data_IF_014506830091
#
_entry.id   IF_014506830091
#
_cell.length_a   1.000
_cell.length_b   1.000
_cell.length_c   1.000
_cell.angle_alpha   90.00
_cell.angle_beta   90.00
_cell.angle_gamma   90.00
#
_symmetry.space_group_name_H-M   'P 1'
#
loop_
_entity.id
_entity.type
_entity.pdbx_description
1 polymer ?
#
# COMPACT_ATOMS: atom_id res chain seq x y z
N UNK A 1 3.40 -28.63 -22.86
CA UNK A 1 3.62 -29.08 -21.88
C UNK A 1 3.09 -28.58 -20.81
N UNK A 2 2.63 -29.05 -19.82
CA UNK A 2 2.31 -28.33 -19.15
C UNK A 2 3.31 -28.53 -17.72
N UNK A 3 3.91 -26.66 -18.03
CA UNK A 3 4.88 -26.92 -16.49
C UNK A 3 4.21 -27.19 -15.44
N UNK A 4 5.16 -27.75 -14.72
CA UNK A 4 4.63 -28.84 -13.05
C UNK A 4 4.34 -27.38 -12.41
N UNK A 5 3.51 -27.52 -11.48
CA UNK A 5 3.44 -26.05 -10.60
C UNK A 5 4.56 -25.96 -9.63
N UNK A 6 5.24 -24.49 -10.21
CA UNK A 6 6.31 -24.20 -9.35
C UNK A 6 5.86 -24.12 -7.73
N UNK A 7 6.75 -25.06 -6.53
CA UNK A 7 6.05 -25.05 -5.24
C UNK A 7 6.02 -23.39 -4.66
N UNK A 8 4.91 -22.82 -4.32
CA UNK A 8 4.99 -21.98 -3.90
C UNK A 8 4.96 -22.37 -1.96
N UNK A 9 5.80 -21.55 -1.29
CA UNK A 9 6.59 -21.03 -0.26
C UNK A 9 5.43 -20.29 0.71
N UNK A 10 5.16 -20.82 2.08
CA UNK A 10 4.48 -20.07 2.47
C UNK A 10 5.18 -19.33 3.40
N UNK A 11 4.87 -17.99 3.53
CA UNK A 11 6.64 -17.61 4.64
C UNK A 11 5.28 -16.43 5.55
N UNK A 12 5.35 -16.84 6.80
CA UNK A 12 5.13 -15.28 8.19
C UNK A 12 5.76 -14.23 7.95
N UNK A 13 5.54 -13.09 8.09
CA UNK A 13 6.25 -11.84 8.08
C UNK A 13 5.75 -10.82 8.74
N UNK A 14 6.92 -10.51 9.98
CA UNK A 14 6.29 -9.21 11.20
C UNK A 14 6.46 -7.97 10.46
N UNK A 15 5.46 -7.12 10.42
CA UNK A 15 6.00 -5.89 10.20
C UNK A 15 5.92 -5.30 11.54
N UNK A 16 7.27 -5.39 12.44
CA UNK A 16 7.25 -4.57 13.91
C UNK A 16 7.25 -3.35 13.95
N UNK A 17 6.14 -2.63 15.07
CA UNK A 17 5.98 -1.17 14.85
C UNK A 17 6.32 -0.31 16.00
N UNK A 18 7.26 0.39 16.52
CA UNK A 18 7.04 1.19 17.35
C UNK A 18 5.89 2.04 17.06
N UNK A 19 5.88 2.36 18.50
CA UNK A 19 4.60 3.36 18.69
C UNK A 19 4.96 5.19 17.94
N UNK A 20 5.86 5.56 17.61
CA UNK A 20 6.73 6.63 16.76
C UNK A 20 6.98 6.50 15.35
N UNK A 21 6.29 4.83 14.82
CA UNK A 21 6.37 4.45 13.61
C UNK A 21 6.99 3.86 13.04
N UNK A 22 8.28 3.86 13.84
CA UNK A 22 9.77 2.82 12.92
C UNK A 22 9.33 1.76 13.02
N UNK A 23 10.07 1.08 12.50
CA UNK A 23 9.72 -0.75 11.44
C UNK A 23 11.22 -1.08 11.81
N UNK A 24 11.35 -2.42 12.37
CA UNK A 24 12.59 -3.39 12.46
C UNK A 24 13.17 -3.64 11.36
N UNK A 25 14.31 -4.07 10.77
CA UNK A 25 14.85 -4.48 9.69
C UNK A 25 15.57 -5.65 10.13
N UNK A 26 16.32 -6.64 9.84
CA UNK A 26 17.33 -7.25 10.01
C UNK A 26 17.95 -7.51 8.18
N UNK A 27 19.08 -7.70 8.21
CA UNK A 27 20.22 -7.53 7.97
C UNK A 27 20.30 -8.94 7.89
N UNK A 28 20.28 -9.55 6.09
CA UNK A 28 20.98 -10.86 5.70
C UNK A 28 22.08 -11.33 5.94
N UNK A 29 22.13 -12.57 7.05
CA UNK A 29 23.93 -12.88 7.34
C UNK A 29 24.73 -13.52 6.25
N UNK A 30 25.61 -13.86 6.06
CA UNK A 30 27.05 -14.06 4.90
C UNK A 30 26.18 -15.26 4.54
N UNK A 31 26.14 -15.43 3.28
CA UNK A 31 25.97 -17.13 3.15
C UNK A 31 24.39 -17.65 2.46
N UNK A 32 23.66 -16.44 2.75
CA UNK A 32 21.72 -16.63 2.61
C UNK A 32 22.09 -16.02 1.08
N UNK A 33 21.29 -16.34 0.32
CA UNK A 33 20.75 -15.78 -1.14
C UNK A 33 20.17 -14.01 -0.49
N UNK A 34 21.06 -13.10 -1.47
CA UNK A 34 21.34 -11.97 -0.96
C UNK A 34 21.82 -11.24 0.65
N UNK A 35 22.46 -12.00 0.75
CA UNK A 35 23.68 -11.70 1.89
C UNK A 35 23.47 -9.90 1.77
N UNK A 36 23.51 -9.07 2.84
CA UNK A 36 23.78 -7.86 3.53
C UNK A 36 22.56 -6.91 3.08
N UNK A 37 21.43 -7.74 2.69
CA UNK A 37 20.51 -6.86 2.03
C UNK A 37 19.29 -7.23 3.47
N UNK A 38 18.91 -6.03 3.54
CA UNK A 38 17.38 -6.03 4.45
C UNK A 38 16.57 -5.97 4.09
N UNK A 39 15.92 -6.89 5.37
CA UNK A 39 14.18 -7.58 5.32
C UNK A 39 13.36 -7.36 6.77
N UNK A 40 12.14 -7.74 6.17
CA UNK A 40 10.94 -7.74 7.57
C UNK A 40 11.46 -9.20 8.31
N UNK A 41 11.91 -9.58 9.54
CA UNK A 41 11.84 -10.30 10.30
C UNK A 41 10.79 -11.33 9.82
N UNK A 42 11.08 -12.57 10.06
CA UNK A 42 9.94 -13.55 10.20
C UNK A 42 10.70 -15.08 9.22
N UNK A 43 9.46 -15.71 9.01
CA UNK A 43 9.68 -17.04 8.06
C UNK A 43 8.83 -18.51 7.79
N UNK A 44 9.09 -19.74 7.34
CA UNK A 44 8.44 -20.63 7.23
C UNK A 44 7.80 -21.05 7.66
N UNK A 45 5.99 -21.07 7.55
CA UNK A 45 5.01 -22.02 8.16
C UNK A 45 5.35 -23.65 7.94
N UNK A 46 5.72 -24.26 9.17
CA UNK A 46 5.43 -25.34 9.41
C UNK A 46 4.12 -26.29 9.05
N UNK A 47 4.43 -27.61 8.82
CA UNK A 47 2.92 -28.62 8.86
C UNK A 47 2.30 -27.85 9.93
N UNK A 48 0.92 -27.49 9.34
CA UNK A 48 -0.20 -27.49 11.00
C UNK A 48 -0.10 -25.93 11.97
N UNK A 49 0.83 -25.19 11.19
CA UNK A 49 0.74 -23.67 12.17
C UNK A 49 -0.14 -22.94 11.46
N UNK A 50 -0.96 -22.33 11.99
CA UNK A 50 -1.44 -20.69 11.89
C UNK A 50 -0.47 -19.92 11.35
N UNK A 51 -0.93 -18.80 10.48
CA UNK A 51 0.10 -17.85 10.12
C UNK A 51 0.99 -17.12 10.96
N UNK A 52 -0.32 -16.88 12.43
CA UNK A 52 0.12 -15.92 13.85
C UNK A 52 0.76 -16.86 14.75
N UNK A 53 0.99 -18.40 14.40
CA UNK A 53 2.13 -19.32 15.69
C UNK A 53 3.17 -19.19 14.56
N UNK A 54 3.33 -19.39 12.98
CA UNK A 54 4.73 -19.26 12.89
C UNK A 54 4.98 -18.09 12.84
N UNK A 55 4.69 -17.00 13.02
CA UNK A 55 5.16 -15.54 13.27
C UNK A 55 5.78 -15.38 14.44
N UNK A 56 4.64 -15.78 15.28
CA UNK A 56 5.22 -15.99 16.88
C UNK A 56 6.56 -16.28 17.20
N UNK A 57 6.58 -18.07 16.84
CA UNK A 57 7.52 -18.67 16.70
C UNK A 57 8.84 -18.23 15.96
N UNK A 58 8.77 -17.84 14.93
CA UNK A 58 10.36 -17.30 14.42
C UNK A 58 10.67 -15.95 15.12
N UNK A 59 9.46 -15.10 15.74
CA UNK A 59 10.20 -13.60 15.87
C UNK A 59 10.62 -13.81 16.99
N UNK A 60 10.50 -14.95 17.68
CA UNK A 60 11.34 -15.87 18.79
C UNK A 60 12.54 -15.74 18.70
N UNK A 61 12.64 -16.99 17.47
CA UNK A 61 13.93 -17.75 17.17
C UNK A 61 14.73 -16.76 16.57
N UNK A 62 14.41 -15.67 15.89
CA UNK A 62 14.78 -14.72 15.41
C UNK A 62 15.31 -13.72 16.24
N UNK A 63 14.63 -13.35 17.17
CA UNK A 63 14.78 -11.87 17.86
C UNK A 63 14.90 -12.14 19.08
N UNK A 64 14.56 -13.27 19.66
CA UNK A 64 13.99 -13.02 20.87
C UNK A 64 12.80 -12.80 21.77
N UNK A 65 11.89 -12.40 20.98
CA UNK A 65 10.79 -11.79 21.80
C UNK A 65 9.78 -12.72 21.82
N UNK A 66 8.83 -12.20 22.80
CA UNK A 66 7.48 -13.06 22.73
C UNK A 66 6.28 -11.70 22.53
N UNK A 67 5.59 -12.50 20.95
CA UNK A 67 4.28 -11.60 20.38
C UNK A 67 3.11 -11.57 21.25
N UNK A 68 3.00 -10.02 21.75
CA UNK A 68 1.80 -10.17 22.46
C UNK A 68 0.45 -9.81 21.80
N UNK A 69 0.75 -8.73 20.79
CA UNK A 69 -0.37 -8.38 20.06
C UNK A 69 0.00 -8.48 18.59
N UNK A 70 -0.95 -9.13 17.59
CA UNK A 70 -0.46 -9.10 16.11
C UNK A 70 -1.74 -8.99 15.52
N UNK A 71 -1.70 -9.30 14.00
CA UNK A 71 -3.39 -8.98 13.27
C UNK A 71 -2.70 -9.37 11.82
N UNK A 72 -2.81 -9.78 11.09
CA UNK A 72 -3.19 -10.64 9.63
C UNK A 72 -2.96 -8.65 9.29
N UNK A 73 -2.41 -9.22 7.90
CA UNK A 73 -2.87 -7.69 7.43
C UNK A 73 -2.70 -7.57 5.90
N UNK A 74 -1.73 -8.42 5.03
CA UNK A 74 -1.75 -8.44 3.49
C UNK A 74 -1.13 -9.73 3.70
N UNK A 75 -1.73 -10.38 2.52
CA UNK A 75 -0.95 -11.83 1.85
C UNK A 75 -0.59 -11.02 0.46
N UNK A 76 0.84 -11.42 -0.12
CA UNK A 76 1.58 -11.04 -1.36
C UNK A 76 1.93 -12.12 -1.59
N UNK A 77 2.20 -12.21 -3.17
CA UNK A 77 3.09 -13.13 -3.94
C UNK A 77 4.12 -12.90 -4.41
N UNK A 78 5.00 -13.10 -4.11
CA UNK A 78 6.05 -13.05 -5.01
C UNK A 78 7.31 -13.84 -5.73
N UNK A 79 7.00 -13.73 -7.29
CA UNK A 79 8.34 -14.66 -7.92
C UNK A 79 9.29 -14.46 -8.18
N UNK A 80 10.14 -14.74 -7.03
CA UNK A 80 11.82 -14.45 -7.84
C UNK A 80 12.39 -15.83 -8.80
N UNK A 81 13.23 -15.93 -9.32
CA UNK A 81 13.58 -16.48 -10.76
C UNK A 81 14.06 -17.89 -10.39
N UNK A 82 14.06 -18.39 -8.71
CA UNK A 82 14.17 -19.58 -8.39
C UNK A 82 13.61 -20.33 -7.51
N UNK A 83 12.47 -18.88 -7.18
CA UNK A 83 11.00 -19.11 -5.80
C UNK A 83 9.76 -18.35 -6.25
N UNK A 84 8.78 -19.35 -6.17
CA UNK A 84 7.73 -18.27 -5.81
C UNK A 84 7.26 -18.57 -4.12
N UNK A 85 7.15 -17.34 -3.42
CA UNK A 85 6.62 -17.04 -2.31
C UNK A 85 5.52 -16.70 -1.92
N UNK A 86 4.75 -16.90 -0.81
CA UNK A 86 3.41 -16.11 -0.45
C UNK A 86 3.77 -15.59 0.89
N UNK A 87 3.85 -14.53 1.01
CA UNK A 87 3.79 -13.63 2.08
C UNK A 87 2.89 -12.94 2.88
N UNK A 88 2.68 -13.71 4.36
CA UNK A 88 1.31 -13.09 5.10
C UNK A 88 2.08 -11.78 5.82
N UNK A 89 1.82 -10.94 5.64
CA UNK A 89 2.43 -9.69 6.48
C UNK A 89 1.70 -9.74 7.42
N UNK A 90 2.23 -9.35 8.60
CA UNK A 90 1.25 -9.36 10.17
C UNK A 90 1.83 -8.26 10.44
N UNK A 91 0.88 -7.41 10.91
CA UNK A 91 1.10 -6.00 11.32
C UNK A 91 1.42 -6.90 13.35
N UNK A 92 2.86 -6.48 13.85
CA UNK A 92 3.41 -6.44 15.38
C UNK A 92 3.48 -5.27 15.86
N UNK A 93 2.56 -5.20 17.51
CA UNK A 93 2.59 -3.47 17.72
C UNK A 93 2.56 -4.07 19.18
N UNK A 94 2.76 -5.17 20.02
CA UNK A 94 3.21 -5.31 20.87
C UNK A 94 3.77 -6.60 21.28
N UNK A 95 4.92 -6.61 21.93
CA UNK A 95 5.84 -8.05 22.78
C UNK A 95 5.98 -7.62 23.49
N UNK A 96 6.67 -9.10 24.13
CA UNK A 96 7.91 -8.78 25.29
C UNK A 96 8.92 -8.79 24.90
N UNK A 97 10.57 -8.55 25.33
CA UNK A 97 11.54 -8.70 25.32
C UNK A 97 12.28 -7.79 24.74
N UNK A 98 13.70 -7.47 24.39
CA UNK A 98 14.17 -6.78 23.51
C UNK A 98 14.96 -6.98 22.42
N UNK A 99 14.39 -7.10 20.85
CA UNK A 99 14.92 -7.84 20.20
C UNK A 99 16.70 -7.63 19.82
N UNK A 100 16.95 -8.55 19.55
CA UNK A 100 18.18 -9.23 19.53
C UNK A 100 18.62 -10.49 18.13
N UNK A 101 19.56 -9.97 17.52
CA UNK A 101 19.88 -11.02 15.69
C UNK A 101 20.22 -12.24 16.58
N UNK A 102 19.57 -12.98 16.60
CA UNK A 102 20.39 -14.17 17.63
C UNK A 102 20.25 -15.28 16.46
N UNK A 103 20.53 -14.86 14.96
CA UNK A 103 20.90 -15.83 14.06
C UNK A 103 21.95 -14.60 13.29
N UNK A 104 23.12 -13.88 14.29
CA UNK A 104 23.56 -13.59 13.26
C UNK A 104 23.45 -12.32 12.36
N UNK A 105 22.32 -11.77 12.21
CA UNK A 105 21.61 -10.52 11.45
C UNK A 105 21.82 -9.68 12.24
N UNK A 106 22.47 -8.01 11.74
CA UNK A 106 22.27 -7.18 12.38
C UNK A 106 20.80 -6.69 11.98
N UNK A 107 20.12 -5.83 13.08
CA UNK A 107 19.11 -4.79 13.32
C UNK A 107 18.82 -3.64 13.77
N UNK A 108 17.77 -2.86 12.75
CA UNK A 108 17.92 -1.15 12.70
C UNK A 108 15.95 -1.06 12.93
N UNK A 109 16.10 -0.15 13.67
CA UNK A 109 14.97 0.69 13.71
C UNK A 109 15.24 1.35 12.50
N UNK A 110 14.00 1.25 11.84
CA UNK A 110 14.44 2.70 10.97
C UNK A 110 12.75 3.41 10.18
N UNK A 111 12.79 4.49 10.37
CA UNK A 111 11.73 5.58 10.41
C UNK A 111 11.71 5.58 8.69
N UNK A 112 10.40 5.29 8.75
CA UNK A 112 10.00 5.86 6.63
C UNK A 112 9.26 6.89 6.52
N UNK A 113 10.03 8.15 6.27
CA UNK A 113 9.08 9.35 5.49
C UNK A 113 8.97 9.50 3.98
N UNK A 114 8.61 10.09 3.23
CA UNK A 114 8.46 10.32 2.12
C UNK A 114 9.71 11.33 1.52
N UNK A 115 10.67 10.75 0.60
CA UNK A 115 12.10 11.51 -0.36
C UNK A 115 11.86 12.61 -0.66
N UNK A 116 12.55 13.20 -0.05
CA UNK A 116 13.09 14.59 -0.98
C UNK A 116 13.34 14.80 -2.28
N UNK A 117 13.11 15.64 -3.31
CA UNK A 117 13.57 15.86 -4.09
C UNK A 117 15.18 15.60 -4.73
N UNK A 118 16.10 16.43 -4.10
CA UNK A 118 17.28 15.95 -3.78
C UNK A 118 17.94 14.47 -4.14
N UNK A 119 17.07 13.83 -2.71
CA UNK A 119 16.95 12.26 -2.86
C UNK A 119 16.38 11.63 -4.25
N UNK A 120 15.06 11.80 -4.79
CA UNK A 120 14.89 10.83 -5.55
C UNK A 120 16.17 11.30 -7.24
N UNK A 121 16.36 13.06 -7.38
CA UNK A 121 17.29 12.88 -8.29
C UNK A 121 19.04 11.85 -8.09
N UNK A 122 18.70 12.27 -7.04
CA UNK A 122 20.26 12.02 -6.57
C UNK A 122 20.06 9.90 -7.39
N UNK A 123 19.22 9.30 -7.02
CA UNK A 123 18.39 7.96 -6.92
C UNK A 123 18.37 7.11 -8.46
N UNK A 124 17.70 7.89 -9.26
CA UNK A 124 17.66 8.32 -10.36
C UNK A 124 18.40 8.42 -11.23
N UNK A 125 19.38 9.10 -10.97
CA UNK A 125 20.83 9.22 -11.31
C UNK A 125 21.55 7.99 -11.09
N UNK A 126 21.85 7.01 -9.53
CA UNK A 126 22.41 6.06 -9.69
C UNK A 126 21.67 4.51 -10.14
N UNK A 127 20.76 4.80 -10.90
CA UNK A 127 19.84 3.70 -11.21
C UNK A 127 20.33 3.88 -12.07
N UNK A 128 19.95 5.07 -13.21
CA UNK A 128 20.52 5.14 -14.67
C UNK A 128 22.16 4.46 -14.75
N UNK A 129 23.02 4.54 -14.33
CA UNK A 129 24.57 4.26 -13.87
C UNK A 129 24.86 2.67 -13.59
N UNK A 130 23.99 2.25 -12.91
CA UNK A 130 23.45 0.80 -12.71
C UNK A 130 23.06 -0.06 -13.88
N UNK A 131 21.75 0.30 -14.75
CA UNK A 131 21.20 -0.38 -15.38
C UNK A 131 22.07 0.24 -16.66
N UNK A 132 23.25 0.91 -16.75
CA UNK A 132 24.20 1.39 -18.13
C UNK A 132 25.04 0.23 -18.10
N UNK A 133 25.60 -0.08 -16.64
CA UNK A 133 26.42 -0.66 -16.46
C UNK A 133 26.60 -2.20 -16.81
N UNK A 134 24.79 -2.62 -16.46
CA UNK A 134 24.63 -3.85 -16.90
C UNK A 134 24.35 -4.36 -18.20
N UNK A 135 23.73 -3.26 -19.18
CA UNK A 135 24.08 -2.82 -20.55
C UNK A 135 25.10 -2.97 -21.11
N UNK A 136 26.23 -2.14 -20.98
CA UNK A 136 27.65 -2.41 -21.15
C UNK A 136 28.35 -4.30 -21.03
N UNK A 137 27.72 -4.68 -19.90
CA UNK A 137 27.98 -6.15 -19.59
C UNK A 137 27.76 -7.30 -20.72
N UNK A 138 26.29 -7.06 -21.13
CA UNK A 138 24.96 -7.88 -22.11
C UNK A 138 26.30 -7.50 -22.98
N UNK A 139 25.95 -6.29 -23.59
CA UNK A 139 26.90 -5.83 -24.97
C UNK A 139 28.18 -6.76 -24.87
N UNK A 140 28.92 -7.17 -23.91
CA UNK A 140 30.32 -8.16 -24.02
C UNK A 140 29.70 -9.19 -23.95
N UNK A 141 29.14 -9.39 -24.01
CA UNK A 141 28.50 -11.30 -23.95
C UNK A 141 28.54 -11.46 -22.66
N UNK A 142 28.82 -10.87 -21.39
CA UNK A 142 28.42 -11.52 -20.03
C UNK A 142 27.55 -11.63 -19.72
N UNK A 143 26.85 -12.86 -19.43
CA UNK A 143 25.32 -13.05 -18.82
C UNK A 143 25.28 -12.54 -16.89
N UNK A 144 24.59 -11.53 -16.93
CA UNK A 144 24.43 -11.32 -15.35
C UNK A 144 23.87 -12.11 -14.97
N UNK A 145 24.19 -12.97 -13.40
CA UNK A 145 23.27 -13.72 -13.25
C UNK A 145 21.70 -13.26 -12.91
N UNK A 146 20.60 -14.25 -12.19
CA UNK A 146 19.56 -13.51 -12.18
C UNK A 146 19.32 -12.75 -10.67
N UNK A 147 20.19 -13.50 -10.28
CA UNK A 147 20.75 -12.30 -8.75
C UNK A 147 21.06 -10.93 -8.73
N UNK A 148 22.12 -10.15 -9.93
CA UNK A 148 22.51 -9.14 -10.51
C UNK A 148 21.46 -8.46 -10.97
N UNK A 149 20.43 -9.39 -12.13
CA UNK A 149 19.59 -8.76 -12.63
C UNK A 149 18.40 -8.48 -11.72
N UNK A 150 18.34 -9.65 -11.04
CA UNK A 150 17.22 -8.82 -9.71
C UNK A 150 17.65 -7.65 -9.09
N UNK A 151 19.17 -7.65 -8.51
CA UNK A 151 19.46 -6.29 -7.91
C UNK A 151 19.39 -5.45 -8.17
N UNK A 152 19.89 -4.88 -9.84
CA UNK A 152 19.66 -4.08 -11.01
C UNK A 152 17.82 -3.37 -10.48
N UNK A 153 17.65 -4.10 -10.63
CA UNK A 153 15.56 -3.70 -10.24
C UNK A 153 15.43 -3.46 -9.16
N UNK A 154 16.08 -4.29 -8.06
CA UNK A 154 15.09 -4.20 -6.72
C UNK A 154 15.79 -2.90 -6.13
N UNK A 155 16.58 -2.70 -5.94
CA UNK A 155 17.05 -1.42 -5.57
C UNK A 155 16.80 -0.15 -6.29
N UNK A 156 16.05 -0.39 -7.28
CA UNK A 156 15.21 1.30 -8.01
C UNK A 156 13.98 1.82 -6.77
N UNK A 157 13.33 0.69 -6.11
CA UNK A 157 12.31 0.54 -5.56
C UNK A 157 12.16 1.44 -4.46
N UNK A 158 12.76 1.50 -3.60
CA UNK A 158 12.70 2.46 -2.26
C UNK A 158 13.26 3.99 -2.98
N UNK A 159 13.57 4.38 -3.90
CA UNK A 159 13.56 5.36 -4.77
C UNK A 159 12.79 5.42 -5.69
N UNK A 160 12.13 4.77 -6.31
CA UNK A 160 10.74 5.11 -7.18
C UNK A 160 9.62 4.98 -6.51
N UNK A 161 9.52 4.58 -5.33
CA UNK A 161 8.43 4.69 -4.07
C UNK A 161 8.30 6.54 -3.69
N UNK A 162 9.32 6.97 -3.57
CA UNK A 162 9.30 8.24 -3.24
C UNK A 162 9.09 7.86 -1.35
N UNK A 163 10.16 7.15 -1.36
CA UNK A 163 10.21 6.84 0.31
C UNK A 163 11.47 6.78 0.58
N UNK A 164 11.92 7.25 1.50
CA UNK A 164 13.61 7.05 2.33
C UNK A 164 13.37 6.63 3.73
N UNK A 165 14.42 5.64 4.05
CA UNK A 165 14.28 5.42 5.11
C UNK A 165 15.51 6.24 6.41
N UNK A 166 15.35 6.21 7.69
CA UNK A 166 15.60 7.36 8.75
C UNK A 166 16.35 6.53 9.78
N UNK A 167 17.58 5.71 9.83
CA UNK A 167 19.16 6.40 9.51
C UNK A 167 19.21 5.37 8.02
N UNK A 168 19.50 6.00 6.99
CA UNK A 168 19.69 5.31 5.66
C UNK A 168 20.34 4.16 6.02
N UNK A 169 19.98 3.22 5.66
CA UNK A 169 20.90 1.17 5.25
C UNK A 169 20.70 1.30 4.20
N UNK A 170 21.71 -0.01 3.88
CA UNK A 170 21.70 -0.74 2.85
C UNK A 170 20.80 -1.07 2.01
N UNK A 171 21.15 -2.20 0.64
CA UNK A 171 19.70 -2.37 0.13
C UNK A 171 18.29 -3.23 0.83
N UNK A 172 17.63 -2.81 0.40
CA UNK A 172 16.03 -3.94 0.99
C UNK A 172 15.89 -5.27 -0.06
N UNK A 173 15.26 -5.89 0.63
CA UNK A 173 14.64 -6.98 -0.38
C UNK A 173 13.70 -6.54 -1.27
N UNK A 174 13.34 -6.78 -2.69
CA UNK A 174 12.30 -6.69 -3.04
C UNK A 174 11.01 -6.89 -2.58
N UNK A 175 11.13 -7.64 -2.33
CA UNK A 175 9.59 -8.24 -1.12
C UNK A 175 9.05 -7.38 0.10
N UNK A 176 10.34 -6.49 0.78
CA UNK A 176 10.37 -5.45 1.56
C UNK A 176 9.64 -4.53 1.32
N UNK A 177 9.53 -4.21 0.24
CA UNK A 177 9.48 -2.44 0.05
C UNK A 177 8.07 -2.23 -0.69
N UNK A 178 7.39 -3.56 -0.82
CA UNK A 178 5.52 -2.99 -0.80
C UNK A 178 4.90 -2.62 0.46
N UNK A 179 5.13 -3.23 1.57
CA UNK A 179 4.98 -3.31 3.05
C UNK A 179 5.81 -1.70 3.35
N UNK A 180 6.34 -1.24 2.66
CA UNK A 180 6.65 0.67 3.51
C UNK A 180 5.81 1.19 2.15
N UNK A 181 5.72 0.92 1.66
CA UNK A 181 4.11 2.19 0.87
C UNK A 181 3.36 1.84 1.34
N UNK A 182 2.73 0.29 1.71
CA UNK A 182 1.32 0.39 2.24
C UNK A 182 1.46 0.72 3.59
N UNK A 183 2.51 0.86 4.95
CA UNK A 183 2.33 1.81 6.04
C UNK A 183 1.94 3.23 5.67
N UNK A 184 2.30 3.84 4.46
CA UNK A 184 1.70 5.18 4.16
C UNK A 184 0.43 5.35 3.34
N UNK A 185 -0.40 4.09 3.09
CA UNK A 185 -2.16 4.41 3.03
C UNK A 185 -2.18 4.80 4.11
N UNK A 186 -3.03 5.81 4.17
CA UNK A 186 -3.98 6.49 5.61
C UNK A 186 -5.14 5.11 5.24
N UNK A 187 -5.51 5.01 7.00
CA UNK A 187 -6.35 4.17 6.77
C UNK A 187 -7.95 4.24 6.71
N UNK A 188 -8.12 5.77 6.49
CA UNK A 188 -8.97 6.55 6.29
C UNK A 188 -8.84 7.11 5.20
N UNK A 189 -10.10 7.18 4.22
CA UNK A 189 -10.16 7.57 2.85
C UNK A 189 -11.56 8.33 2.45
N UNK A 190 -11.77 9.61 2.80
CA UNK A 190 -13.31 10.75 2.64
C UNK A 190 -13.13 10.71 1.18
N UNK A 191 -14.49 10.42 0.51
CA UNK A 191 -15.03 10.44 -0.78
C UNK A 191 -15.99 12.05 -0.70
N UNK A 192 -15.72 12.52 -1.98
CA UNK A 192 -16.59 13.81 -1.56
C UNK A 192 -17.78 13.42 -2.62
N UNK A 193 -18.96 14.26 -2.28
CA UNK A 193 -20.40 14.21 -2.31
C UNK A 193 -20.65 15.13 -2.24
N UNK A 194 -20.34 16.58 -3.29
CA UNK A 194 -20.88 18.06 -3.23
C UNK A 194 -22.32 18.03 -3.80
N UNK A 195 -22.14 17.13 -4.78
CA UNK A 195 -23.60 17.19 -5.59
C UNK A 195 -24.17 18.33 -6.47
N UNK A 196 -23.81 19.53 -5.78
CA UNK A 196 -24.61 21.09 -6.43
C UNK A 196 -23.71 22.47 -6.09
N UNK A 197 -24.05 22.98 -6.85
CA UNK A 197 -23.32 24.67 -6.21
C UNK A 197 -23.62 25.10 -4.94
N UNK A 198 -24.53 24.79 -4.66
CA UNK A 198 -25.17 25.14 -2.90
C UNK A 198 -24.54 24.19 -1.77
N UNK A 199 -23.46 22.84 -2.19
CA UNK A 199 -22.99 22.14 -1.87
C UNK A 199 -22.27 21.68 -0.99
N UNK A 200 -21.45 23.25 -1.78
CA UNK A 200 -19.65 23.58 -1.80
C UNK A 200 -19.31 23.41 -0.44
N UNK A 201 -20.34 24.84 -0.17
CA UNK A 201 -20.05 25.40 1.64
C UNK A 201 -20.21 24.32 2.50
N UNK A 202 -21.10 23.93 2.80
CA UNK A 202 -21.73 22.95 3.74
C UNK A 202 -20.62 21.67 3.53
N UNK A 203 -20.16 21.06 2.38
CA UNK A 203 -18.61 19.85 2.41
C UNK A 203 -17.91 20.63 2.18
N UNK A 204 -17.00 21.43 2.29
CA UNK A 204 -15.94 22.41 3.04
C UNK A 204 -15.96 22.60 4.22
N UNK A 205 -17.21 22.80 5.04
CA UNK A 205 -17.06 23.27 6.61
C UNK A 205 -16.54 21.46 7.40
N UNK A 206 -17.46 20.38 6.47
CA UNK A 206 -17.19 19.08 7.14
C UNK A 206 -15.87 18.16 6.72
N UNK A 207 -15.50 18.52 5.55
CA UNK A 207 -14.00 18.90 4.87
C UNK A 207 -13.30 19.33 6.33
N UNK A 208 -13.12 20.40 6.72
CA UNK A 208 -12.52 20.81 7.57
C UNK A 208 -12.92 20.20 8.86
N UNK A 209 -13.57 19.58 9.39
CA UNK A 209 -13.79 18.92 10.65
C UNK A 209 -13.20 17.82 10.49
N UNK A 210 -13.10 17.09 9.56
CA UNK A 210 -12.71 15.60 9.29
C UNK A 210 -11.09 15.79 8.98
N UNK A 211 -10.21 16.46 8.78
CA UNK A 211 -8.72 17.11 8.54
C UNK A 211 -8.21 17.22 9.23
N UNK A 212 -9.37 18.06 11.00
CA UNK A 212 -8.60 18.35 12.29
C UNK A 212 -9.07 17.16 13.10
N UNK A 213 -10.08 16.59 12.38
CA UNK A 213 -9.70 15.17 13.12
C UNK A 213 -8.78 14.45 12.81
N UNK A 214 -8.13 13.90 12.05
CA UNK A 214 -7.05 13.67 11.46
C UNK A 214 -7.20 13.07 10.03
N UNK A 215 -8.13 13.13 9.82
CA UNK A 215 -8.09 12.21 8.33
C UNK A 215 -6.96 13.23 6.99
N UNK A 216 -6.36 11.86 6.56
CA UNK A 216 -5.38 12.40 5.46
C UNK A 216 -5.03 11.69 4.13
N UNK A 217 -6.13 11.49 3.90
CA UNK A 217 -6.68 11.02 2.40
C UNK A 217 -7.84 11.49 2.28
N UNK A 218 -8.47 12.07 1.05
CA UNK A 218 -9.59 12.54 0.25
C UNK A 218 -9.52 12.32 -0.87
N UNK A 219 -11.18 11.68 -1.48
CA UNK A 219 -11.25 11.63 -2.91
C UNK A 219 -12.32 12.54 -3.47
N UNK A 220 -11.70 13.03 -4.42
CA UNK A 220 -12.68 14.11 -5.01
C UNK A 220 -13.35 13.22 -6.23
N UNK A 221 -14.67 13.33 -5.88
CA UNK A 221 -15.48 12.55 -6.92
C UNK A 221 -16.97 12.83 -7.15
N UNK A 222 -17.21 13.94 -7.98
CA UNK A 222 -18.26 14.79 -8.40
C UNK A 222 -18.59 13.90 -9.70
N UNK A 223 -19.15 12.89 -10.31
CA UNK A 223 -20.31 11.93 -11.60
C UNK A 223 -21.16 12.66 -11.32
N UNK A 224 -22.29 13.14 -10.74
CA UNK A 224 -22.92 13.43 -11.03
C UNK A 224 -23.87 15.33 -10.99
N UNK A 225 -22.20 15.61 -11.05
CA UNK A 225 -22.28 17.45 -10.96
C UNK A 225 -23.52 18.19 -11.94
N UNK A 226 -24.19 19.36 -11.78
CA UNK A 226 -25.37 19.29 -12.72
C UNK A 226 -24.81 20.10 -14.30
N UNK A 227 -23.40 20.78 -14.10
CA UNK A 227 -23.07 20.84 -15.31
C UNK A 227 -21.95 20.11 -15.78
N UNK A 228 -22.06 18.75 -15.30
CA UNK A 228 -21.32 17.66 -15.64
C UNK A 228 -19.95 17.69 -14.85
N UNK A 229 -19.22 15.75 -15.10
CA UNK A 229 -17.97 15.60 -14.50
C UNK A 229 -16.92 16.88 -15.41
N UNK A 230 -16.59 17.43 -16.04
CA UNK A 230 -15.93 18.37 -16.43
C UNK A 230 -16.01 19.90 -16.69
N UNK A 231 -17.03 20.57 -16.13
CA UNK A 231 -17.32 21.51 -15.77
C UNK A 231 -16.21 22.43 -15.11
N UNK A 232 -15.95 23.46 -15.51
CA UNK A 232 -15.12 23.98 -14.99
C UNK A 232 -14.84 24.76 -13.94
N UNK A 233 -16.06 25.27 -13.22
CA UNK A 233 -16.06 25.55 -11.91
C UNK A 233 -15.89 24.29 -10.86
N UNK A 234 -16.44 22.84 -11.26
CA UNK A 234 -15.64 21.58 -10.44
C UNK A 234 -14.30 21.41 -10.03
N UNK A 235 -13.35 22.45 -11.35
CA UNK A 235 -12.01 22.13 -10.92
C UNK A 235 -11.75 23.25 -9.77
N UNK A 236 -12.22 24.48 -10.04
CA UNK A 236 -12.06 25.53 -9.17
C UNK A 236 -12.55 24.89 -7.39
N UNK A 237 -13.21 24.50 -7.48
CA UNK A 237 -13.82 23.69 -6.60
C UNK A 237 -12.76 22.15 -5.80
N UNK A 238 -12.05 21.54 -6.76
CA UNK A 238 -10.79 20.69 -6.76
C UNK A 238 -10.04 21.72 -6.30
N UNK A 239 -9.52 22.70 -6.48
CA UNK A 239 -7.98 23.53 -6.05
C UNK A 239 -8.04 24.27 -4.61
N UNK A 240 -9.93 24.36 -4.07
CA UNK A 240 -10.33 24.57 -2.91
C UNK A 240 -10.01 23.29 -1.65
N UNK A 241 -10.72 22.21 -2.11
CA UNK A 241 -10.33 21.12 -1.39
C UNK A 241 -8.92 20.42 -1.53
N UNK A 242 -7.52 20.52 -2.92
CA UNK A 242 -6.52 20.10 -2.39
C UNK A 242 -5.76 21.55 -1.38
N UNK A 243 -6.30 22.99 -1.57
CA UNK A 243 -5.30 23.55 -0.30
C UNK A 243 -5.80 23.36 0.57
N UNK A 244 -6.93 22.81 1.26
CA UNK A 244 -7.34 23.09 2.55
C UNK A 244 -6.49 21.28 2.76
N UNK A 245 -6.88 20.45 1.86
CA UNK A 245 -6.01 19.01 2.71
C UNK A 245 -4.36 19.65 2.81
N UNK A 246 -3.87 20.01 1.77
CA UNK A 246 -2.20 19.93 2.04
C UNK A 246 -2.24 21.14 3.33
N UNK A 247 -2.69 22.03 3.62
CA UNK A 247 -2.48 22.68 5.04
C UNK A 247 -2.65 21.82 5.93
N UNK A 248 -3.70 20.66 6.18
CA UNK A 248 -3.60 19.66 7.15
C UNK A 248 -2.70 18.35 6.89
N UNK A 249 -2.01 18.63 5.77
CA UNK A 249 -0.68 17.29 5.56
C UNK A 249 -1.83 16.19 4.92
N UNK A 250 -3.07 16.25 4.30
CA UNK A 250 -3.57 15.18 3.51
C UNK A 250 -3.81 15.41 2.45
N UNK A 251 -3.47 14.18 1.22
CA UNK A 251 -3.28 14.17 0.36
C UNK A 251 -5.21 13.76 -0.77
N UNK A 252 -5.02 14.64 -1.86
CA UNK A 252 -6.39 14.30 -2.76
C UNK A 252 -6.05 13.46 -3.95
N UNK A 253 -7.25 12.66 -3.97
CA UNK A 253 -6.86 11.95 -4.98
C UNK A 253 -8.11 12.01 -6.16
N UNK A 254 -7.82 12.87 -7.32
CA UNK A 254 -8.70 13.07 -8.27
C UNK A 254 -9.26 11.44 -8.82
N UNK A 255 -11.04 11.34 -8.82
CA UNK A 255 -11.70 10.13 -9.70
C UNK A 255 -11.26 10.29 -10.98
N UNK A 256 -11.01 9.50 -11.73
CA UNK A 256 -11.01 9.09 -13.36
C UNK A 256 -12.16 9.22 -13.82
N UNK A 257 -13.42 9.64 -12.98
CA UNK A 257 -14.29 10.19 -13.79
C UNK A 257 -14.34 11.69 -14.00
N UNK A 258 -13.52 12.61 -13.73
CA UNK A 258 -13.20 14.01 -13.82
C UNK A 258 -11.45 13.52 -15.28
N UNK A 259 -12.03 14.97 -15.75
CA UNK A 259 -10.94 15.03 -17.00
C UNK A 259 -9.52 14.76 -17.08
N UNK A 260 -9.13 13.67 -17.62
CA UNK A 260 -7.55 13.32 -17.38
C UNK A 260 -6.49 14.81 -17.08
N UNK A 261 -6.73 15.61 -17.60
CA UNK A 261 -6.08 17.16 -17.60
C UNK A 261 -6.07 17.48 -16.39
N UNK A 262 -7.02 17.62 -15.24
CA UNK A 262 -7.10 17.90 -14.23
C UNK A 262 -5.98 16.98 -13.30
N UNK A 263 -5.49 15.79 -13.88
CA UNK A 263 -4.61 15.04 -12.86
C UNK A 263 -3.42 15.57 -12.05
N UNK A 264 -3.38 16.97 -12.82
CA UNK A 264 -1.52 17.51 -12.13
C UNK A 264 -2.53 18.59 -10.92
N UNK A 265 -3.41 18.74 -10.89
CA UNK A 265 -3.74 19.73 -9.88
C UNK A 265 -4.03 18.56 -8.23
N UNK A 266 -3.73 17.45 -7.95
CA UNK A 266 -4.03 16.36 -7.02
C UNK A 266 -3.07 15.38 -6.62
N UNK A 267 -2.82 14.87 -5.42
CA UNK A 267 -1.59 14.26 -4.96
C UNK A 267 -2.01 12.57 -6.01
N UNK A 268 -2.94 12.45 -7.04
CA UNK A 268 -2.43 10.86 -7.67
C UNK A 268 -3.92 10.78 -8.22
N UNK A 269 -4.39 9.81 -8.62
CA UNK A 269 -5.88 9.18 -8.88
C UNK A 269 -6.31 8.11 -8.39
N UNK A 270 -7.19 8.21 -8.34
CA UNK A 270 -8.70 7.06 -8.37
C UNK A 270 -9.16 6.80 -9.11
N UNK A 271 -9.15 5.54 -9.58
CA UNK A 271 -9.54 4.98 -10.63
C UNK A 271 -11.06 4.17 -10.69
N UNK A 272 -11.92 4.48 -10.99
CA UNK A 272 -12.94 3.46 -11.10
C UNK A 272 -12.99 1.85 -11.41
N UNK A 273 -14.29 1.29 -11.72
CA UNK A 273 -13.96 -0.12 -11.65
C UNK A 273 -13.54 -0.19 -13.67
N UNK A 274 -14.62 0.67 -14.14
CA UNK A 274 -14.85 0.54 -15.64
C UNK A 274 -13.63 0.77 -15.95
N UNK A 275 -12.35 1.72 -15.46
CA UNK A 275 -11.27 2.01 -15.76
C UNK A 275 -10.18 1.31 -15.69
N UNK A 276 -10.34 0.20 -14.82
CA UNK A 276 -9.06 -0.77 -15.00
C UNK A 276 -8.94 -1.48 -15.96
N UNK A 277 -9.55 -1.43 -17.14
CA UNK A 277 -8.90 -2.58 -18.27
C UNK A 277 -7.47 -2.00 -19.07
N UNK A 278 -6.80 -0.87 -18.71
CA UNK A 278 -5.74 -0.12 -19.50
C UNK A 278 -4.42 -0.47 -18.63
N UNK A 279 -3.25 0.05 -19.26
CA UNK A 279 -1.95 0.02 -18.48
C UNK A 279 -2.34 1.25 -17.83
N UNK A 280 -0.86 1.31 -16.50
CA UNK A 280 -1.11 2.34 -14.99
C UNK A 280 -0.74 3.73 -16.08
N UNK A 281 -1.66 4.40 -15.33
CA UNK A 281 -1.94 5.96 -16.12
C UNK A 281 -0.65 6.60 -15.55
N UNK A 282 0.10 7.30 -16.48
CA UNK A 282 1.53 8.39 -16.05
C UNK A 282 1.10 8.99 -15.29
N UNK A 283 1.89 8.78 -13.88
CA UNK A 283 1.43 9.66 -12.68
C UNK A 283 3.04 10.27 -12.14
N UNK A 284 2.91 11.60 -11.72
CA UNK A 284 4.47 12.11 -11.58
C UNK A 284 5.14 11.30 -9.93
N UNK A 285 6.21 11.09 -10.00
CA UNK A 285 6.46 10.38 -8.92
C UNK A 285 6.12 10.72 -7.66
N UNK A 286 6.03 9.63 -6.67
CA UNK A 286 5.31 9.90 -5.28
C UNK A 286 3.54 10.19 -5.60
N UNK A 287 3.37 10.45 -6.68
CA UNK A 287 1.76 10.06 -6.84
C UNK A 287 1.15 8.86 -6.20
N UNK A 288 -0.51 8.86 -5.60
CA UNK A 288 -0.96 7.29 -5.16
C UNK A 288 -1.63 7.01 -6.05
N UNK A 289 -1.69 5.84 -6.92
CA UNK A 289 -2.70 5.36 -7.35
C UNK A 289 -3.80 4.20 -6.52
N UNK A 290 -5.07 5.05 -6.47
CA UNK A 290 -5.88 3.95 -6.00
C UNK A 290 -6.77 3.37 -6.93
N UNK A 291 -7.69 2.15 -6.25
CA UNK A 291 -8.75 1.89 -7.52
C UNK A 291 -9.90 1.55 -6.69
N UNK A 292 -11.24 1.74 -7.60
CA UNK A 292 -12.35 0.67 -6.98
C UNK A 292 -12.49 -0.67 -7.64
N UNK A 293 -12.93 -1.82 -6.42
CA UNK A 293 -12.92 -2.77 -7.33
C UNK A 293 -14.32 -3.43 -6.59
N UNK A 294 -15.06 -4.38 -7.05
CA UNK A 294 -16.00 -5.20 -6.45
C UNK A 294 -15.94 -6.62 -6.52
N UNK A 295 -14.62 -7.22 -7.42
CA UNK A 295 -14.66 -8.44 -7.36
C UNK A 295 -13.06 -8.89 -7.62
N UNK A 296 -13.23 -9.87 -7.44
CA UNK A 296 -11.49 -10.60 -7.46
C UNK A 296 -11.04 -10.20 -8.47
N UNK A 297 -11.20 -10.49 -10.08
CA UNK A 297 -10.94 -9.40 -10.88
C UNK A 297 -10.21 -8.52 -11.10
N UNK A 298 -11.17 -7.42 -10.47
CA UNK A 298 -10.94 -6.03 -10.17
C UNK A 298 -9.77 -5.70 -9.31
N UNK A 299 -9.43 -6.54 -8.18
CA UNK A 299 -8.42 -6.38 -7.78
C UNK A 299 -7.06 -6.73 -7.97
N UNK A 300 -7.05 -8.13 -8.53
CA UNK A 300 -6.34 -8.38 -9.58
C UNK A 300 -5.45 -7.13 -10.93
N UNK A 301 -6.82 -6.80 -11.50
CA UNK A 301 -6.25 -5.56 -11.93
C UNK A 301 -5.80 -4.15 -11.30
N UNK A 302 -6.11 -4.38 -10.26
CA UNK A 302 -5.65 -2.74 -9.52
C UNK A 302 -4.13 -3.48 -9.09
N UNK A 303 -3.92 -4.26 -8.71
CA UNK A 303 -3.00 -4.86 -8.25
C UNK A 303 -1.59 -4.87 -10.31
N UNK A 304 -2.30 -5.61 -11.12
CA UNK A 304 -1.41 -5.54 -12.27
C UNK A 304 -0.64 -4.07 -12.63
N UNK A 305 -1.53 -3.00 -12.50
CA UNK A 305 -1.67 -1.73 -12.41
C UNK A 305 -0.63 -0.51 -11.16
N UNK A 306 -0.11 -2.10 -10.75
CA UNK A 306 0.94 -1.52 -9.47
C UNK A 306 0.06 -0.54 -8.56
N UNK A 307 -1.28 -0.64 -7.99
CA UNK A 307 -2.17 0.29 -7.49
C UNK A 307 -1.58 0.46 -6.05
N UNK A 308 -1.58 1.39 -5.14
CA UNK A 308 -1.07 1.40 -3.94
C UNK A 308 -2.14 1.17 -2.62
N UNK A 309 -3.28 1.16 -3.04
CA UNK A 309 -4.35 0.55 -2.47
C UNK A 309 -5.43 0.62 -3.38
N UNK A 310 -6.80 -0.44 -2.98
CA UNK A 310 -8.27 -0.88 -3.62
C UNK A 310 -9.22 -0.02 -2.44
N UNK A 311 -10.00 -0.05 -3.16
CA UNK A 311 -11.51 0.46 -2.69
C UNK A 311 -12.09 -0.48 -2.66
N UNK A 312 -12.66 -1.54 -1.79
CA UNK A 312 -13.57 -2.93 -2.28
C UNK A 312 -14.65 -2.41 -1.64
N UNK A 313 -16.37 -2.41 -2.33
CA UNK A 313 -17.58 -2.42 -1.36
C UNK A 313 -18.36 -2.58 -2.56
N UNK A 314 -19.79 -2.23 -2.12
CA UNK A 314 -20.08 -1.96 -0.60
C UNK A 314 -20.16 -3.53 0.12
N UNK A 315 -19.57 -2.80 1.17
CA UNK A 315 -19.44 -4.03 2.23
C UNK A 315 -20.51 -4.48 3.14
N UNK A 316 -21.37 -3.54 3.40
CA UNK A 316 -23.15 -3.50 4.16
C UNK A 316 -23.48 -2.53 3.29
N UNK A 317 -24.91 -3.05 3.54
CA UNK A 317 -25.63 -1.80 2.97
C UNK A 317 -26.23 -0.40 3.10
N UNK A 318 -25.59 -0.07 1.67
CA UNK A 318 -25.76 1.60 1.77
C UNK A 318 -26.89 2.50 1.85
N UNK A 319 -27.17 3.81 2.12
CA UNK A 319 -28.44 4.93 1.73
C UNK A 319 -27.85 5.12 0.29
N UNK A 320 -26.51 4.93 -0.20
CA UNK A 320 -26.65 5.53 -1.69
C UNK A 320 -26.82 4.46 -2.87
N UNK A 321 -27.32 3.21 -2.47
CA UNK A 321 -27.81 2.68 -3.18
C UNK A 321 -29.16 1.46 -2.19
N UNK A 322 -29.96 1.53 -2.07
CA UNK A 322 -30.76 0.98 -1.22
C UNK A 322 -31.42 0.06 -1.68
N UNK A 323 -31.02 -1.07 -0.87
CA UNK A 323 -32.32 -2.27 -1.61
C UNK A 323 -31.21 -3.54 -1.85
N UNK A 324 -30.10 -3.37 -2.52
CA UNK A 324 -29.34 -3.98 -2.70
C UNK A 324 -27.96 -4.82 -1.38
N UNK A 325 -28.14 -6.00 -1.60
CA UNK A 325 -27.35 -6.77 -0.51
C UNK A 325 -25.80 -6.01 -0.59
N UNK A 326 -25.10 -5.67 0.49
CA UNK A 326 -23.87 -5.50 0.26
C UNK A 326 -23.17 -7.04 0.16
N UNK A 327 -22.24 -7.01 -0.25
CA UNK A 327 -20.85 -8.01 0.00
C UNK A 327 -20.81 -8.92 0.80
N UNK A 328 -21.31 -8.10 2.37
CA UNK A 328 -20.62 -8.90 3.67
C UNK A 328 -19.34 -9.21 3.94
N UNK A 329 -18.83 -9.27 5.28
CA UNK A 329 -17.66 -9.55 5.89
C UNK A 329 -17.26 -10.87 5.36
N UNK A 330 -17.65 -11.83 5.22
CA UNK A 330 -16.98 -13.29 5.34
C UNK A 330 -16.35 -13.31 3.56
N UNK A 331 -17.32 -12.49 2.84
CA UNK A 331 -16.44 -12.40 1.72
C UNK A 331 -15.78 -11.02 1.09
N UNK A 332 -15.75 -10.20 1.94
CA UNK A 332 -15.17 -8.94 2.02
C UNK A 332 -13.49 -9.70 2.23
N UNK A 333 -13.43 -10.41 3.72
CA UNK A 333 -12.76 -10.89 3.88
C UNK A 333 -11.55 -11.61 3.11
N UNK A 334 -12.51 -12.55 2.18
CA UNK A 334 -11.81 -13.83 1.08
C UNK A 334 -11.15 -13.08 0.55
N UNK A 335 -11.82 -11.97 -0.27
CA UNK A 335 -11.08 -10.91 -1.48
C UNK A 335 -9.90 -10.15 -0.84
N UNK A 336 -10.44 -9.51 -0.13
CA UNK A 336 -8.82 -9.03 0.85
C UNK A 336 -8.17 -9.81 1.28
N UNK A 337 -8.17 -10.90 1.88
CA UNK A 337 -6.75 -12.10 1.56
C UNK A 337 -6.00 -12.37 0.32
N UNK A 338 -6.49 -12.13 -0.66
CA UNK A 338 -6.45 -12.44 -2.00
C UNK A 338 -6.20 -11.02 -2.89
N UNK A 339 -5.95 -10.35 -2.40
CA UNK A 339 -5.90 -8.93 -3.36
C UNK A 339 -4.28 -8.40 -3.28
N UNK A 340 -3.20 -8.96 -2.30
CA UNK A 340 -2.10 -8.56 -2.77
C UNK A 340 -1.71 -7.08 -2.44
N UNK A 341 -2.31 -5.95 -1.98
CA UNK A 341 -2.64 -4.91 -1.70
C UNK A 341 -3.29 -4.68 -0.60
N UNK A 342 -3.56 -3.49 -0.09
CA UNK A 342 -4.11 -2.33 1.19
C UNK A 342 -5.70 -2.44 0.89
N UNK A 343 -6.38 -3.09 1.21
CA UNK A 343 -7.91 -3.16 0.49
C UNK A 343 -8.50 -1.96 2.14
N UNK A 344 -9.49 -1.20 1.85
CA UNK A 344 -9.94 -0.07 2.33
C UNK A 344 -11.25 -0.76 2.00
N UNK A 345 -12.37 -0.89 3.41
CA UNK A 345 -13.62 -1.52 3.57
C UNK A 345 -14.58 0.19 2.63
N UNK A 346 -15.81 -0.46 1.64
CA UNK A 346 -16.27 0.81 1.36
C UNK A 346 -17.91 -0.08 1.59
N UNK A 347 -19.08 1.15 1.89
CA UNK A 347 -20.22 0.77 2.10
C UNK A 347 -20.67 0.42 3.35
N UNK A 348 -21.58 1.66 4.02
CA UNK A 348 -21.99 1.45 5.84
C UNK A 348 -20.88 1.66 6.59
N UNK A 349 -19.61 2.43 5.90
CA UNK A 349 -18.73 2.38 6.64
C UNK A 349 -18.43 3.86 7.60
N UNK A 350 -18.04 3.92 9.15
CA UNK A 350 -17.75 5.12 9.49
C UNK A 350 -16.48 4.74 10.57
N UNK A 351 -15.85 5.93 11.24
CA UNK A 351 -14.75 5.68 12.36
C UNK A 351 -15.19 3.94 13.35
N UNK A 352 -16.78 4.31 13.51
CA UNK A 352 -17.54 3.26 14.61
C UNK A 352 -16.73 2.06 14.33
N UNK A 353 -17.02 1.55 12.50
CA UNK A 353 -16.95 0.60 12.09
C UNK A 353 -15.49 -0.02 11.44
N UNK A 354 -14.64 1.11 12.03
CA UNK A 354 -13.08 0.70 11.80
C UNK A 354 -12.83 -0.29 11.89
N UNK A 355 -12.73 -0.78 13.33
CA UNK A 355 -12.35 -2.02 14.36
C UNK A 355 -12.81 -3.50 13.38
N UNK A 356 -14.27 -3.07 12.99
CA UNK A 356 -14.68 -4.44 12.39
C UNK A 356 -14.27 -4.67 11.33
N UNK A 357 -14.05 -3.68 10.34
CA UNK A 357 -13.12 -3.64 9.08
C UNK A 357 -12.15 -4.08 9.16
N UNK A 358 -11.23 -4.01 10.18
CA UNK A 358 -9.66 -4.27 10.26
C UNK A 358 -9.58 -5.90 11.26
N UNK A 359 -10.93 -6.83 11.69
CA UNK A 359 -10.55 -7.59 11.91
C UNK A 359 -11.00 -8.22 10.88
N UNK A 360 -11.87 -7.95 10.12
CA UNK A 360 -11.91 -8.74 8.71
C UNK A 360 -10.83 -8.49 7.73
N UNK A 361 -9.57 -8.33 8.03
CA UNK A 361 -8.39 -8.10 6.99
C UNK A 361 -8.70 -6.68 6.41
N UNK A 362 -9.20 -5.58 6.27
CA UNK A 362 -9.37 -4.05 5.78
C UNK A 362 -8.13 -3.49 6.15
N UNK A 363 -7.51 -2.58 5.66
CA UNK A 363 -6.29 -1.88 5.60
C UNK A 363 -7.02 -0.79 6.51
N UNK A 364 -7.94 -0.35 6.24
CA UNK A 364 -8.90 0.82 6.70
C UNK A 364 -10.12 0.62 5.92
N UNK A 365 -11.02 2.23 5.95
CA UNK A 365 -12.32 2.39 5.72
C UNK A 365 -12.15 3.85 4.87
N UNK A 366 -13.17 3.48 3.84
CA UNK A 366 -13.90 4.71 3.05
C UNK A 366 -14.91 4.63 2.98
N UNK A 367 -15.22 6.08 2.81
CA UNK A 367 -16.71 6.55 2.37
C UNK A 367 -16.81 7.94 2.64
N UNK A 368 -18.46 8.11 2.23
CA UNK A 368 -19.20 9.70 1.72
C UNK A 368 -19.45 9.96 3.12
N UNK A 369 -20.45 9.92 3.74
CA UNK A 369 -20.73 10.54 4.82
C UNK A 369 -20.80 10.24 6.47
N UNK A 370 -20.06 8.91 6.56
CA UNK A 370 -19.36 8.14 8.07
C UNK A 370 -18.56 9.01 8.51
N UNK A 371 -17.67 9.96 8.12
CA UNK A 371 -16.63 10.82 8.44
C UNK A 371 -16.89 12.16 8.96
N UNK A 372 -17.76 12.41 9.18
CA UNK A 372 -18.59 13.74 9.87
C UNK A 372 -19.41 13.80 10.61
N UNK A 373 -19.55 12.75 11.41
CA UNK A 373 -20.29 12.43 12.65
C UNK A 373 -19.02 12.43 13.60
#
# INVERSE_FOLDING_TARGET
MTAAPTKIVDVAVGVMLQPDGRLLLGQRPAGKPYAGWWELPGGKLEPGESVLQALARELHEELGIAVLESSRWITHVHAYSHATVRLYFCRVTRWEGQPRGLESQALQWAGIRAANRPEIEAAEHELAGRIAALEARLARGEQPTDLEIAQARAQAAEDALGLALEPRIGPLLPATLPPLRWLHVPDTYVISDIGAPTGIEPFLRRLDAALARGVKLVQFREPAWPGGAADGALREVLGQVVARAHAAGAKVLLNSVHPQTWRADADGLHLRAADLGGARPALPRGALLGASAHTARELEQARSLDADFAVLGPVLPTASHPGQPGLGWSAFAALADQAGLPVLALGGQSERTRAQAITHGAHGIAGIRGFHE
#
